data_IF_442487634360
#
_entry.id   IF_442487634360
#
_cell.length_a   1.000
_cell.length_b   1.000
_cell.length_c   1.000
_cell.angle_alpha   90.00
_cell.angle_beta   90.00
_cell.angle_gamma   90.00
#
_symmetry.space_group_name_H-M   'P 1'
#
loop_
_entity.id
_entity.type
_entity.pdbx_description
1 polymer ?
#
# COMPACT_ATOMS: atom_id res chain seq x y z
N UNK A 1 -7.82 -45.50 -42.06
CA UNK A 1 -6.80 -45.36 -40.87
C UNK A 1 -7.45 -44.67 -39.85
N UNK A 2 -7.94 -45.09 -38.81
CA UNK A 2 -9.09 -44.25 -37.94
C UNK A 2 -8.06 -43.53 -36.89
N UNK A 3 -8.46 -42.61 -36.20
CA UNK A 3 -7.80 -41.91 -35.86
C UNK A 3 -7.47 -41.94 -34.16
N UNK A 4 -6.39 -41.26 -33.55
CA UNK A 4 -6.08 -41.39 -31.81
C UNK A 4 -5.42 -39.91 -31.47
N UNK A 5 -6.07 -39.25 -31.53
CA UNK A 5 -5.70 -38.00 -30.93
C UNK A 5 -6.55 -37.82 -29.60
N UNK A 6 -5.67 -38.24 -28.88
CA UNK A 6 -6.05 -38.40 -27.36
C UNK A 6 -5.69 -36.93 -26.68
N UNK A 7 -7.12 -36.13 -26.81
CA UNK A 7 -7.43 -34.68 -25.95
C UNK A 7 -6.93 -34.65 -24.90
N UNK A 8 -6.31 -33.56 -24.00
CA UNK A 8 -5.71 -33.45 -22.77
C UNK A 8 -6.41 -34.37 -21.38
N UNK A 9 -5.80 -35.05 -20.94
CA UNK A 9 -6.28 -35.87 -19.69
C UNK A 9 -7.28 -35.15 -18.83
N UNK A 10 -8.40 -35.77 -18.64
CA UNK A 10 -9.41 -34.69 -17.97
C UNK A 10 -8.94 -34.06 -16.87
N UNK A 11 -8.13 -35.59 -15.95
CA UNK A 11 -8.03 -35.19 -14.44
C UNK A 11 -6.75 -34.20 -14.37
N UNK A 12 -5.84 -33.95 -16.05
CA UNK A 12 -4.84 -32.53 -15.66
C UNK A 12 -5.59 -31.41 -15.53
N UNK A 13 -6.39 -31.26 -16.79
CA UNK A 13 -7.19 -30.10 -16.84
C UNK A 13 -7.93 -29.75 -15.29
N UNK A 14 -8.75 -30.82 -14.18
CA UNK A 14 -9.47 -30.37 -13.27
C UNK A 14 -8.31 -29.82 -11.97
N UNK A 15 -7.28 -30.36 -12.24
CA UNK A 15 -6.18 -29.71 -11.45
C UNK A 15 -5.60 -28.44 -11.71
N UNK A 16 -5.38 -28.60 -12.82
CA UNK A 16 -5.02 -27.28 -13.03
C UNK A 16 -6.05 -25.97 -13.14
N UNK A 17 -7.32 -26.36 -13.29
CA UNK A 17 -8.55 -25.48 -13.01
C UNK A 17 -8.73 -25.13 -11.38
N UNK A 18 -8.19 -26.32 -10.38
CA UNK A 18 -8.87 -26.30 -9.02
C UNK A 18 -7.32 -25.32 -8.83
N UNK A 19 -6.18 -25.24 -9.20
CA UNK A 19 -5.01 -24.55 -8.65
C UNK A 19 -5.71 -23.07 -9.06
N UNK A 20 -5.73 -22.51 -10.63
CA UNK A 20 -6.28 -21.48 -10.97
C UNK A 20 -7.32 -20.80 -9.73
N UNK A 21 -7.99 -21.65 -9.23
CA UNK A 21 -9.65 -20.75 -8.38
C UNK A 21 -8.75 -21.00 -7.06
N UNK A 22 -8.05 -21.43 -6.42
CA UNK A 22 -7.14 -21.32 -5.27
C UNK A 22 -5.99 -20.04 -5.12
N UNK A 23 -5.48 -19.87 -6.36
CA UNK A 23 -4.55 -19.04 -6.79
C UNK A 23 -5.51 -17.71 -6.98
N UNK A 24 -7.01 -17.67 -7.70
CA UNK A 24 -7.63 -16.80 -8.04
C UNK A 24 -8.09 -16.03 -6.09
N UNK A 25 -8.32 -17.11 -5.57
CA UNK A 25 -9.23 -16.97 -4.20
C UNK A 25 -8.06 -16.45 -3.15
N UNK A 26 -6.84 -16.84 -3.58
CA UNK A 26 -5.94 -15.98 -2.62
C UNK A 26 -5.48 -14.58 -2.97
N UNK A 27 -5.54 -13.98 -4.78
CA UNK A 27 -5.85 -12.74 -5.00
C UNK A 27 -7.11 -12.31 -5.24
N UNK A 28 -7.97 -12.49 -5.01
CA UNK A 28 -9.11 -12.09 -4.59
C UNK A 28 -9.47 -11.35 -3.28
N UNK A 29 -8.43 -12.32 -1.67
CA UNK A 29 -8.39 -12.11 -0.39
C UNK A 29 -7.50 -10.78 -0.62
N UNK A 30 -6.62 -10.69 -1.94
CA UNK A 30 -6.05 -10.12 -1.76
C UNK A 30 -5.85 -8.28 -2.26
N UNK A 31 -7.47 -8.42 -3.20
CA UNK A 31 -7.41 -7.27 -3.98
C UNK A 31 -8.81 -7.21 -3.69
N UNK A 32 -9.28 -7.46 -2.97
CA UNK A 32 -11.03 -6.60 -2.55
C UNK A 32 -10.25 -5.39 -1.23
N UNK A 33 -9.49 -4.36 -1.54
CA UNK A 33 -9.05 -3.41 -0.97
C UNK A 33 -9.32 -2.02 -1.50
N UNK A 34 -10.46 -2.15 -2.11
CA UNK A 34 -11.14 -0.41 -2.08
C UNK A 34 -10.61 0.84 -0.69
N UNK A 35 -9.65 0.62 -0.43
CA UNK A 35 -9.49 2.24 1.01
C UNK A 35 -8.52 3.37 0.54
N UNK A 36 -8.48 4.15 1.58
CA UNK A 36 -7.78 4.79 2.06
C UNK A 36 -6.55 4.83 3.77
N UNK A 37 -5.15 4.03 3.36
CA UNK A 37 -4.76 4.23 4.62
C UNK A 37 -3.80 5.68 5.04
N UNK A 38 -4.47 6.27 6.21
CA UNK A 38 -3.02 7.22 6.36
C UNK A 38 -2.25 6.80 7.66
N UNK A 39 -1.22 7.13 6.95
CA UNK A 39 -0.03 7.34 7.92
C UNK A 39 0.33 8.49 8.76
N UNK A 40 0.69 8.59 9.61
CA UNK A 40 1.03 9.93 10.80
C UNK A 40 2.10 10.11 11.19
N UNK A 41 3.02 10.60 9.92
CA UNK A 41 4.73 10.75 10.49
C UNK A 41 5.31 9.92 9.57
N UNK A 42 6.23 10.83 8.38
CA UNK A 42 6.90 11.53 7.60
C UNK A 42 8.02 10.67 8.18
N UNK A 43 8.59 10.07 9.17
CA UNK A 43 9.91 9.46 9.81
C UNK A 43 9.90 7.98 8.82
N UNK A 44 11.42 7.18 8.93
CA UNK A 44 11.46 6.06 8.15
C UNK A 44 10.42 4.78 8.94
N UNK A 45 10.34 4.99 9.83
CA UNK A 45 9.14 3.94 10.12
C UNK A 45 8.05 3.82 9.61
N UNK A 46 7.32 5.37 9.58
CA UNK A 46 5.79 5.55 9.19
C UNK A 46 5.93 5.69 6.91
N UNK A 47 6.84 5.87 6.76
CA UNK A 47 7.13 5.77 5.35
C UNK A 47 7.01 4.32 4.75
N UNK A 48 7.92 3.31 5.87
CA UNK A 48 7.95 2.16 5.49
C UNK A 48 6.33 1.26 5.63
N UNK A 49 6.03 2.00 6.40
CA UNK A 49 4.26 2.21 6.37
C UNK A 49 3.79 2.18 5.58
N UNK A 50 3.82 3.20 4.78
CA UNK A 50 2.90 3.99 3.57
C UNK A 50 3.51 2.80 2.77
N UNK A 51 4.53 3.06 2.45
CA UNK A 51 5.44 1.96 1.46
C UNK A 51 4.69 0.32 1.14
N UNK A 52 4.66 -0.25 2.38
CA UNK A 52 3.78 -1.77 2.69
C UNK A 52 2.40 -1.57 1.96
N UNK A 53 1.80 -0.32 2.67
CA UNK A 53 -0.04 -0.26 2.93
C UNK A 53 0.29 -0.32 1.33
N UNK A 54 0.84 0.60 0.79
CA UNK A 54 0.50 0.92 -1.15
C UNK A 54 1.31 -0.41 -1.86
N UNK A 55 1.87 -1.29 -1.17
CA UNK A 55 2.64 -2.50 -2.09
C UNK A 55 0.90 -3.35 -1.74
N UNK A 56 -0.09 -2.85 -0.75
CA UNK A 56 -0.88 -3.67 -0.23
C UNK A 56 -2.70 -3.49 -1.24
N UNK A 57 -1.70 -1.85 -1.78
CA UNK A 57 -3.21 -1.58 -3.02
C UNK A 57 -3.80 -0.87 -2.52
N UNK A 58 -3.60 -0.38 -1.57
CA UNK A 58 -4.41 1.25 -0.65
C UNK A 58 -3.55 2.26 -1.54
N UNK A 59 -4.57 3.27 -1.14
CA UNK A 59 -4.36 4.01 -1.74
C UNK A 59 -3.83 5.11 -0.36
N UNK A 60 -2.52 5.64 -0.39
CA UNK A 60 -2.14 5.87 0.65
C UNK A 60 -2.19 7.76 1.16
N UNK A 61 -2.19 7.90 2.28
CA UNK A 61 -2.12 9.71 2.45
C UNK A 61 -0.78 9.84 3.70
N UNK A 62 0.30 10.40 3.51
CA UNK A 62 1.38 9.97 4.57
C UNK A 62 1.31 11.62 5.17
N UNK A 63 1.08 11.79 6.14
CA UNK A 63 1.34 13.06 7.20
C UNK A 63 2.61 13.25 7.19
N UNK A 64 3.15 14.55 7.04
CA UNK A 64 4.42 14.68 7.39
C UNK A 64 4.36 16.61 7.83
N UNK A 65 5.18 16.96 8.34
CA UNK A 65 4.97 18.36 9.39
C UNK A 65 6.43 19.06 8.22
N UNK A 66 7.02 18.63 7.69
CA UNK A 66 7.67 19.71 6.90
C UNK A 66 7.17 19.47 5.28
N UNK A 67 6.74 21.29 4.89
CA UNK A 67 6.42 21.16 3.65
C UNK A 67 7.21 20.65 2.34
N UNK A 68 8.28 21.06 2.67
CA UNK A 68 9.60 20.46 1.58
C UNK A 68 9.88 18.83 1.69
N UNK A 69 9.46 18.40 2.77
CA UNK A 69 9.65 16.72 2.13
C UNK A 69 8.43 16.64 1.82
N UNK A 70 6.68 17.08 2.31
CA UNK A 70 5.59 16.30 1.50
C UNK A 70 6.30 16.88 -0.13
N UNK A 71 6.41 18.08 -0.71
CA UNK A 71 7.03 18.37 -2.16
C UNK A 71 7.46 17.87 -2.78
N UNK A 72 8.85 17.00 -2.02
CA UNK A 72 10.11 16.19 -2.20
C UNK A 72 9.14 14.82 -2.95
N UNK A 73 8.57 13.85 -1.54
CA UNK A 73 7.72 12.70 -1.68
C UNK A 73 6.73 13.13 -3.22
N UNK A 74 6.44 13.78 -3.23
CA UNK A 74 5.03 14.67 -4.08
C UNK A 74 5.65 14.53 -5.73
N UNK A 75 6.43 14.82 -5.44
CA UNK A 75 7.39 15.21 -7.51
C UNK A 75 8.30 13.97 -7.38
N UNK A 76 9.00 13.90 -6.65
CA UNK A 76 9.94 12.98 -6.83
C UNK A 76 9.80 10.98 -6.40
N UNK A 77 9.06 11.16 -5.80
CA UNK A 77 8.50 9.73 -5.41
C UNK A 77 9.29 9.43 -4.60
N UNK A 78 10.28 10.13 -3.59
CA UNK A 78 11.09 9.39 -2.58
C UNK A 78 11.15 10.03 -1.60
N UNK A 79 11.31 9.64 -0.46
CA UNK A 79 11.78 10.39 0.67
C UNK A 79 13.28 10.89 1.26
N UNK A 80 13.85 11.69 0.69
CA UNK A 80 15.49 12.04 0.49
C UNK A 80 15.86 11.83 2.10
N UNK A 81 15.02 12.43 3.06
CA UNK A 81 15.53 12.05 4.68
C UNK A 81 15.58 10.27 4.75
N UNK A 82 14.77 9.65 4.49
CA UNK A 82 14.12 8.42 4.65
C UNK A 82 14.19 7.18 3.63
N UNK A 83 14.65 6.34 3.66
CA UNK A 83 14.60 5.40 2.49
C UNK A 83 14.87 6.50 0.98
N UNK A 84 16.33 6.79 1.15
CA UNK A 84 16.55 7.95 0.17
C UNK A 84 16.92 6.67 -1.35
N UNK A 85 16.43 5.58 -1.55
CA UNK A 85 17.39 4.43 -2.62
C UNK A 85 15.80 4.04 -2.96
N UNK A 86 15.07 4.14 -2.07
CA UNK A 86 13.63 3.38 -2.34
C UNK A 86 12.50 4.81 -3.16
N UNK A 87 11.84 3.97 -4.58
CA UNK A 87 10.75 4.83 -5.44
C UNK A 87 9.68 4.15 -4.87
N UNK A 88 8.98 5.38 -3.62
CA UNK A 88 7.42 5.40 -3.07
C UNK A 88 6.75 4.63 -4.61
N UNK A 89 5.73 4.25 -4.40
CA UNK A 89 4.35 3.94 -5.31
C UNK A 89 3.83 5.17 -4.98
N UNK A 90 3.19 5.62 -6.30
CA UNK A 90 2.68 7.01 -7.11
C UNK A 90 1.14 6.92 -6.02
N UNK A 91 0.30 5.73 -5.39
CA UNK A 91 -0.38 6.01 -4.46
C UNK A 91 -0.42 6.20 -3.50
N UNK A 92 1.01 6.77 -2.83
CA UNK A 92 1.36 7.29 -1.69
C UNK A 92 1.29 9.00 -2.04
N UNK A 93 0.51 9.56 -1.01
CA UNK A 93 0.27 11.49 -1.36
C UNK A 93 1.05 11.71 -0.02
N UNK A 94 2.20 12.50 0.15
CA UNK A 94 2.15 13.52 1.11
C UNK A 94 1.34 14.17 1.36
N UNK A 95 1.10 14.84 2.45
CA UNK A 95 0.47 16.39 2.70
C UNK A 95 0.59 16.66 4.06
N UNK A 96 0.69 18.49 4.78
CA UNK A 96 1.04 18.91 5.71
C UNK A 96 -0.40 19.27 6.03
N UNK A 97 -1.27 18.89 5.67
CA UNK A 97 -2.94 19.33 6.57
C UNK A 97 -3.08 17.98 6.89
N UNK A 98 -3.18 17.65 8.17
CA UNK A 98 -3.87 16.34 8.92
C UNK A 98 -5.28 16.06 8.50
N UNK A 99 -6.24 17.19 8.08
CA UNK A 99 -7.88 17.02 7.72
C UNK A 99 -7.89 16.28 6.74
N UNK A 100 -7.21 17.12 5.74
CA UNK A 100 -6.93 16.13 4.33
C UNK A 100 -6.30 14.88 4.31
N UNK A 101 -5.18 14.45 5.12
CA UNK A 101 -4.35 13.34 5.80
C UNK A 101 -5.51 12.40 5.87
N UNK A 102 -6.55 12.35 6.42
CA UNK A 102 -7.42 11.30 7.51
C UNK A 102 -8.85 11.72 6.54
N UNK A 103 -9.36 12.28 6.11
CA UNK A 103 -10.39 12.21 5.10
C UNK A 103 -10.78 11.16 4.43
N UNK A 104 -11.66 10.34 4.63
CA UNK A 104 -12.05 9.09 3.90
C UNK A 104 -11.07 7.99 3.96
N UNK A 105 -10.14 8.09 5.44
CA UNK A 105 -9.55 6.85 5.66
C UNK A 105 -10.24 5.97 6.21
N UNK A 106 -10.19 4.65 6.18
CA UNK A 106 -10.83 3.35 7.24
C UNK A 106 -9.56 3.00 8.05
N UNK A 107 -8.25 3.57 7.41
CA UNK A 107 -7.16 2.98 9.02
C UNK A 107 -6.44 4.16 8.95
N UNK A 108 -5.75 4.91 10.20
CA UNK A 108 -5.31 5.42 10.72
C UNK A 108 -3.75 4.65 11.64
N UNK A 109 -2.49 4.27 10.86
CA UNK A 109 -1.53 4.05 11.30
C UNK A 109 -0.90 5.26 12.38
N UNK A 110 -0.45 5.26 13.33
CA UNK A 110 0.30 6.19 14.33
C UNK A 110 1.70 5.83 14.08
N UNK A 111 2.58 6.60 13.69
CA UNK A 111 3.59 6.67 13.58
C UNK A 111 4.69 7.81 13.97
N UNK A 112 4.61 8.36 14.72
CA UNK A 112 4.92 9.49 15.63
C UNK A 112 5.43 8.76 16.64
N UNK A 113 6.84 9.61 17.16
CA UNK A 113 7.34 9.07 17.90
C UNK A 113 6.83 9.58 19.70
N UNK A 114 6.84 8.18 20.45
CA UNK A 114 5.87 8.68 22.01
C UNK A 114 5.82 9.89 22.56
N UNK A 115 7.16 10.69 22.90
CA UNK A 115 7.06 11.96 22.97
C UNK A 115 6.51 13.13 22.59
N UNK A 116 6.72 12.28 21.36
CA UNK A 116 5.51 14.13 20.59
C UNK A 116 4.14 13.48 20.04
N UNK A 117 3.80 12.53 20.43
CA UNK A 117 2.47 12.30 20.56
C UNK A 117 1.36 12.61 21.12
N UNK A 118 1.58 12.86 22.76
CA UNK A 118 0.72 13.84 23.65
C UNK A 118 0.50 15.22 23.17
N UNK A 119 0.95 16.00 22.57
CA UNK A 119 1.23 17.36 21.73
C UNK A 119 0.68 17.66 20.38
N UNK A 120 0.73 16.52 19.73
CA UNK A 120 0.36 16.43 18.25
C UNK A 120 -0.83 16.38 18.36
N UNK A 121 -2.06 15.47 19.64
CA UNK A 121 -3.57 15.12 19.91
C UNK A 121 -4.03 16.76 20.32
N UNK A 122 -2.82 17.74 20.90
CA UNK A 122 -3.66 18.89 21.47
C UNK A 122 -3.35 20.25 19.91
N UNK A 123 -3.13 19.95 19.36
CA UNK A 123 -2.69 21.02 18.06
C UNK A 123 -4.02 20.89 17.62
#
# INVERSE_FOLDING_TARGET
>A
KAASQAGPDKHKREITQSIGEFLSLTDDARTNKEGKVCVLGGGAFGTSLAYASAQNGFRVSLYCRDAVQVSTINEQHCNPRYLSDTVLPSSIVATTDLKEAVEGCMLIILALPCQKTPDFFRQ
#
